data_IF_944089345814
#
_entry.id   IF_944089345814
#
_cell.length_a   1.000
_cell.length_b   1.000
_cell.length_c   1.000
_cell.angle_alpha   90.00
_cell.angle_beta   90.00
_cell.angle_gamma   90.00
#
_symmetry.space_group_name_H-M   'P 1'
#
loop_
_entity.id
_entity.type
_entity.pdbx_description
1 polymer ?
#
# COMPACT_ATOMS: atom_id res chain seq x y z
N UNK A 1 -36.81 -30.76 -26.52
CA UNK A 1 -35.13 -30.80 -25.71
C UNK A 1 -34.28 -29.95 -26.24
N UNK A 2 -34.13 -28.95 -25.30
CA UNK A 2 -33.61 -27.39 -25.67
C UNK A 2 -32.71 -27.29 -24.81
N UNK A 3 -31.47 -27.12 -25.49
CA UNK A 3 -29.99 -27.09 -25.43
C UNK A 3 -29.47 -26.05 -24.91
N UNK A 4 -29.27 -26.23 -23.26
CA UNK A 4 -28.30 -25.46 -22.08
C UNK A 4 -27.87 -24.50 -22.90
N UNK A 5 -27.76 -23.55 -22.93
CA UNK A 5 -26.56 -22.15 -23.34
C UNK A 5 -25.88 -21.98 -22.06
N UNK A 6 -24.87 -22.00 -21.85
CA UNK A 6 -23.12 -22.06 -20.85
C UNK A 6 -23.42 -20.29 -21.13
N UNK A 7 -24.01 -19.72 -20.40
CA UNK A 7 -23.75 -18.55 -19.68
C UNK A 7 -21.77 -18.84 -19.36
N UNK A 8 -21.06 -18.50 -19.77
CA UNK A 8 -19.90 -18.54 -19.14
C UNK A 8 -19.28 -16.61 -19.11
N UNK A 9 -19.40 -16.01 -17.80
CA UNK A 9 -19.48 -14.78 -17.93
C UNK A 9 -17.72 -15.22 -18.49
N UNK A 10 -17.74 -13.68 -18.81
CA UNK A 10 -16.02 -13.39 -19.77
C UNK A 10 -15.09 -12.57 -18.70
N UNK A 11 -14.54 -13.24 -17.79
CA UNK A 11 -13.27 -12.88 -17.17
C UNK A 11 -12.58 -11.89 -17.61
N UNK A 12 -12.92 -10.65 -16.62
CA UNK A 12 -12.47 -8.91 -16.77
C UNK A 12 -11.09 -9.47 -17.44
N UNK A 13 -10.57 -8.73 -18.19
CA UNK A 13 -8.96 -8.57 -18.31
C UNK A 13 -8.31 -7.66 -17.15
N UNK A 14 -9.03 -7.68 -16.32
CA UNK A 14 -8.56 -6.85 -14.72
C UNK A 14 -8.52 -7.70 -13.78
N UNK A 15 -7.75 -7.78 -12.98
CA UNK A 15 -7.86 -8.69 -12.26
C UNK A 15 -8.17 -8.16 -10.58
N UNK A 16 -8.43 -6.76 -10.59
CA UNK A 16 -9.00 -6.38 -9.46
C UNK A 16 -10.61 -6.26 -9.62
N UNK A 17 -10.56 -6.44 -10.87
CA UNK A 17 -12.41 -5.80 -10.75
C UNK A 17 -12.92 -7.79 -10.57
N UNK A 18 -12.14 -8.82 -11.23
CA UNK A 18 -12.38 -10.09 -11.04
C UNK A 18 -12.03 -10.24 -9.23
N UNK A 19 -11.41 -9.64 -8.49
CA UNK A 19 -11.12 -9.86 -7.22
C UNK A 19 -12.62 -9.42 -6.29
N UNK A 20 -12.80 -7.80 -6.72
CA UNK A 20 -13.92 -7.58 -6.47
C UNK A 20 -15.50 -8.32 -6.62
N UNK A 21 -15.84 -8.55 -8.07
CA UNK A 21 -16.52 -9.39 -8.35
C UNK A 21 -16.89 -11.26 -7.76
N UNK A 22 -15.33 -11.42 -7.06
CA UNK A 22 -15.53 -12.63 -6.39
C UNK A 22 -15.60 -12.37 -5.00
N UNK A 23 -15.00 -11.41 -4.63
CA UNK A 23 -15.44 -11.15 -3.18
C UNK A 23 -17.25 -10.57 -2.74
N UNK A 24 -17.62 -10.14 -4.08
CA UNK A 24 -19.14 -9.67 -3.97
C UNK A 24 -19.94 -11.13 -4.18
N UNK A 25 -19.83 -12.14 -5.12
CA UNK A 25 -19.81 -13.60 -4.75
C UNK A 25 -19.91 -14.16 -3.70
N UNK A 26 -19.06 -14.29 -3.07
CA UNK A 26 -18.62 -15.47 -1.63
C UNK A 26 -18.90 -15.22 -0.92
N UNK A 27 -18.65 -13.53 -0.40
CA UNK A 27 -18.94 -13.47 0.68
C UNK A 27 -20.46 -13.24 1.57
N UNK A 28 -20.83 -13.29 2.67
CA UNK A 28 -21.81 -13.43 3.02
C UNK A 28 -22.57 -12.13 3.02
N UNK A 29 -23.75 -12.06 2.14
CA UNK A 29 -24.51 -10.37 1.71
C UNK A 29 -24.53 -9.62 3.03
N UNK A 30 -24.35 -10.26 3.98
CA UNK A 30 -24.68 -9.25 5.50
C UNK A 30 -23.18 -8.80 5.77
N UNK A 31 -22.21 -9.47 5.65
CA UNK A 31 -20.79 -8.44 5.89
C UNK A 31 -21.13 -7.17 5.79
N UNK A 32 -19.90 -6.99 6.12
CA UNK A 32 -19.53 -5.47 5.81
C UNK A 32 -18.47 -5.46 4.63
N UNK A 33 -17.65 -5.98 4.70
CA UNK A 33 -17.02 -6.26 3.61
C UNK A 33 -17.45 -7.01 2.29
N UNK A 34 -18.62 -7.60 2.10
CA UNK A 34 -19.59 -7.46 0.67
C UNK A 34 -19.99 -6.10 0.41
N UNK A 35 -20.64 -5.41 1.76
CA UNK A 35 -21.07 -4.43 1.78
C UNK A 35 -20.51 -3.23 0.87
N UNK A 36 -19.02 -3.06 1.14
CA UNK A 36 -17.86 -2.46 0.85
C UNK A 36 -17.35 -2.80 -0.89
N UNK A 37 -17.24 -3.93 -0.66
CA UNK A 37 -16.89 -4.25 -2.14
C UNK A 37 -17.51 -4.08 -3.05
N UNK A 38 -19.21 -3.95 -2.72
CA UNK A 38 -20.39 -3.09 -3.78
C UNK A 38 -19.95 -1.70 -4.32
N UNK A 39 -19.51 -1.09 -2.79
CA UNK A 39 -19.56 -0.03 -3.09
C UNK A 39 -18.46 0.73 -4.66
N UNK A 40 -17.38 -0.27 -3.91
CA UNK A 40 -16.31 0.03 -4.71
C UNK A 40 -16.52 0.05 -5.75
N UNK A 41 -16.99 -1.52 -6.29
CA UNK A 41 -17.26 -1.86 -7.40
C UNK A 41 -18.13 -1.16 -8.84
N UNK A 42 -18.94 -0.72 -7.92
CA UNK A 42 -19.67 0.36 -9.06
C UNK A 42 -19.21 1.49 -8.60
N UNK A 43 -18.92 2.47 -7.67
CA UNK A 43 -18.12 3.56 -7.61
C UNK A 43 -17.27 3.96 -7.98
N UNK A 44 -16.11 2.91 -7.88
CA UNK A 44 -14.50 3.55 -7.92
C UNK A 44 -13.89 3.01 -9.25
N UNK A 45 -14.98 1.92 -9.37
CA UNK A 45 -13.64 0.64 -10.49
C UNK A 45 -15.37 0.36 -11.65
N UNK A 46 -16.39 1.42 -12.04
CA UNK A 46 -17.10 1.05 -13.00
C UNK A 46 -16.34 1.85 -13.80
N UNK A 47 -16.74 1.32 -14.99
CA UNK A 47 -16.93 2.16 -16.67
C UNK A 47 -17.17 3.58 -16.73
N UNK A 48 -18.06 3.92 -15.78
CA UNK A 48 -18.41 5.24 -15.46
C UNK A 48 -18.81 5.90 -13.92
N UNK A 49 -17.45 5.82 -13.66
CA UNK A 49 -16.71 5.97 -11.82
C UNK A 49 -17.56 7.12 -11.73
N UNK A 50 -17.68 6.93 -10.53
CA UNK A 50 -17.94 8.37 -9.48
C UNK A 50 -16.36 9.26 -9.23
N UNK A 51 -16.86 9.85 -8.50
CA UNK A 51 -15.69 10.54 -7.59
C UNK A 51 -15.19 10.12 -6.71
N UNK A 52 -14.09 10.07 -6.41
CA UNK A 52 -13.45 9.20 -4.87
C UNK A 52 -14.69 9.96 -4.13
N UNK A 53 -14.62 11.30 -3.56
CA UNK A 53 -15.76 11.73 -3.03
C UNK A 53 -16.70 11.70 -2.48
N UNK A 54 -17.52 10.98 -3.43
CA UNK A 54 -18.91 10.67 -3.79
C UNK A 54 -18.96 9.14 -3.26
N UNK A 55 -17.55 8.43 -2.97
CA UNK A 55 -17.88 6.91 -2.93
C UNK A 55 -17.21 7.11 -1.25
N UNK A 56 -16.20 8.29 -0.59
CA UNK A 56 -16.27 7.92 0.45
C UNK A 56 -17.28 8.71 1.48
N UNK A 57 -17.91 9.68 0.67
CA UNK A 57 -19.85 9.72 1.16
C UNK A 57 -20.45 8.59 1.56
N UNK A 58 -21.00 7.94 0.22
CA UNK A 58 -21.42 6.67 0.16
C UNK A 58 -20.97 5.62 1.47
N UNK A 59 -19.81 5.27 1.49
CA UNK A 59 -19.45 4.75 2.60
C UNK A 59 -19.51 5.16 4.39
N UNK A 60 -19.93 6.66 4.44
CA UNK A 60 -19.91 6.87 5.46
C UNK A 60 -21.31 7.06 5.80
N UNK A 61 -22.44 7.09 4.56
CA UNK A 61 -24.00 7.05 4.46
C UNK A 61 -24.07 5.53 4.75
N UNK A 62 -23.76 4.60 4.68
CA UNK A 62 -23.64 3.22 4.94
C UNK A 62 -23.29 3.05 6.04
N UNK A 63 -22.22 3.41 6.84
CA UNK A 63 -21.87 3.18 7.97
C UNK A 63 -22.85 3.55 9.23
N UNK A 64 -23.39 5.03 8.92
CA UNK A 64 -24.73 5.48 9.70
C UNK A 64 -26.05 4.87 9.80
N UNK A 65 -26.26 4.63 8.66
CA UNK A 65 -27.75 4.52 7.86
C UNK A 65 -27.83 2.77 7.64
N UNK A 66 -26.86 2.00 7.72
CA UNK A 66 -27.39 0.33 7.66
C UNK A 66 -26.17 -0.01 8.70
N UNK A 67 -25.12 0.02 8.94
CA UNK A 67 -23.74 -0.70 9.81
C UNK A 67 -24.33 -0.56 11.04
N UNK A 68 -24.56 0.73 11.48
CA UNK A 68 -24.59 1.06 12.70
C UNK A 68 -25.80 0.48 13.38
N UNK A 69 -27.25 0.64 12.48
CA UNK A 69 -28.41 0.60 12.87
C UNK A 69 -28.82 -1.08 12.77
N UNK A 70 -28.13 -1.55 12.18
CA UNK A 70 -28.24 -2.97 11.60
C UNK A 70 -27.32 -4.24 12.65
N UNK A 71 -26.79 -3.29 14.00
CA UNK A 71 -26.20 -4.15 14.86
C UNK A 71 -26.36 -3.24 16.31
N UNK A 72 -27.35 -3.08 16.76
CA UNK A 72 -27.97 -2.60 17.85
C UNK A 72 -27.01 -2.02 18.80
N UNK A 73 -26.49 -3.46 19.38
CA UNK A 73 -25.42 -4.07 20.51
C UNK A 73 -23.89 -3.06 20.03
N UNK A 74 -23.74 -2.56 18.84
CA UNK A 74 -22.59 -2.23 18.35
C UNK A 74 -23.05 -0.57 19.55
N UNK A 75 -24.25 0.05 19.59
CA UNK A 75 -24.23 1.86 19.86
C UNK A 75 -23.76 2.15 21.46
N UNK A 76 -23.93 0.62 22.51
CA UNK A 76 -23.46 1.19 23.57
C UNK A 76 -21.64 0.79 23.74
N UNK A 77 -21.04 0.68 22.66
CA UNK A 77 -19.54 0.23 22.64
C UNK A 77 -18.59 1.13 22.16
N UNK A 78 -17.94 1.45 22.95
CA UNK A 78 -16.99 3.26 23.08
C UNK A 78 -16.74 3.46 21.64
N UNK A 79 -16.21 2.35 20.54
CA UNK A 79 -16.11 2.60 19.50
C UNK A 79 -17.40 2.68 18.33
N UNK A 80 -18.33 2.21 18.80
CA UNK A 80 -19.43 2.14 17.79
C UNK A 80 -19.15 1.07 16.90
N UNK A 81 -18.24 0.02 16.92
CA UNK A 81 -18.31 -1.00 16.12
C UNK A 81 -17.30 -0.01 14.85
N UNK A 82 -16.92 0.79 14.95
CA UNK A 82 -16.36 1.73 13.85
C UNK A 82 -15.02 1.30 13.71
N UNK A 83 -13.54 0.49 14.92
CA UNK A 83 -13.12 -0.23 14.36
C UNK A 83 -12.82 -1.82 13.35
N UNK A 84 -14.06 -2.27 14.22
CA UNK A 84 -14.28 -3.24 12.87
C UNK A 84 -14.31 -3.43 11.65
N UNK A 85 -15.37 -2.06 11.27
CA UNK A 85 -16.00 -1.32 10.38
C UNK A 85 -14.36 -0.97 9.19
N UNK A 86 -13.68 -0.54 10.18
CA UNK A 86 -12.34 0.22 9.83
C UNK A 86 -11.30 -0.91 8.92
N UNK A 87 -11.10 -1.66 10.02
CA UNK A 87 -10.62 -3.19 9.32
C UNK A 87 -11.12 -3.65 8.29
N UNK A 88 -12.27 -4.22 8.28
CA UNK A 88 -12.92 -4.41 6.96
C UNK A 88 -12.74 -3.28 5.86
N UNK A 89 -12.69 -2.33 5.96
CA UNK A 89 -12.69 -1.28 4.73
C UNK A 89 -10.98 -1.27 4.00
N UNK A 90 -10.19 -0.97 5.32
CA UNK A 90 -8.50 -1.09 4.94
C UNK A 90 -8.14 -2.43 4.75
N UNK A 91 -8.53 -3.44 4.79
CA UNK A 91 -8.20 -4.69 4.57
C UNK A 91 -8.65 -5.07 3.55
N UNK A 92 -9.51 -4.37 2.86
CA UNK A 92 -10.28 -4.54 1.40
C UNK A 92 -9.56 -3.59 0.83
N UNK A 93 -8.97 -2.46 0.64
CA UNK A 93 -8.14 -1.89 -0.11
C UNK A 93 -6.86 -2.06 0.26
N UNK A 94 -6.16 -2.86 1.18
CA UNK A 94 -4.86 -3.68 1.18
C UNK A 94 -5.12 -4.76 0.17
N UNK A 95 -5.93 -5.75 0.27
CA UNK A 95 -6.41 -7.04 -0.65
C UNK A 95 -6.47 -6.33 -2.20
N UNK A 96 -6.77 -5.39 -2.44
CA UNK A 96 -6.83 -4.70 -3.95
C UNK A 96 -5.98 -4.55 -4.27
N UNK A 97 -5.04 -4.08 -3.38
CA UNK A 97 -3.48 -3.66 -3.94
C UNK A 97 -2.57 -4.74 -4.56
N UNK A 98 -2.70 -6.29 -4.00
CA UNK A 98 -2.17 -7.31 -4.44
C UNK A 98 -2.61 -7.31 -6.25
N UNK A 99 -3.84 -6.81 -6.84
CA UNK A 99 -4.60 -7.15 -7.50
C UNK A 99 -3.90 -5.58 -8.75
N UNK A 100 -4.22 -4.75 -8.66
CA UNK A 100 -3.72 -3.07 -8.88
C UNK A 100 -2.00 -3.12 -9.44
N UNK A 101 -1.83 -3.01 -10.70
CA UNK A 101 -0.18 -2.69 -10.72
C UNK A 101 0.37 -1.58 -10.37
N UNK A 102 1.49 -1.35 -10.06
CA UNK A 102 2.24 -0.01 -9.00
C UNK A 102 2.18 1.38 -9.79
N UNK A 103 1.89 1.17 -11.24
CA UNK A 103 2.31 1.92 -12.55
C UNK A 103 0.52 2.56 -12.71
N UNK A 104 -0.44 1.67 -12.24
CA UNK A 104 -1.81 1.92 -12.85
C UNK A 104 -2.52 2.73 -11.95
N UNK A 105 -3.43 4.06 -12.68
CA UNK A 105 -3.64 5.17 -12.44
C UNK A 105 -4.86 4.66 -10.90
N UNK A 106 -5.24 3.84 -10.77
CA UNK A 106 -6.08 3.30 -10.05
C UNK A 106 -5.71 3.11 -8.45
N UNK A 107 -4.26 2.83 -8.21
CA UNK A 107 -3.85 3.03 -7.18
C UNK A 107 -3.75 4.59 -6.65
N UNK A 108 -3.81 5.11 -7.33
CA UNK A 108 -4.23 7.04 -7.24
C UNK A 108 -5.21 7.25 -7.13
N UNK A 109 -5.93 6.65 -7.41
CA UNK A 109 -7.91 7.05 -7.14
C UNK A 109 -8.20 6.43 -6.00
N UNK A 110 -7.56 5.70 -5.39
CA UNK A 110 -7.85 4.75 -3.96
C UNK A 110 -7.12 5.93 -2.70
N UNK A 111 -6.01 6.44 -3.47
CA UNK A 111 -4.91 7.30 -2.53
C UNK A 111 -6.14 8.70 -2.72
N UNK A 112 -6.99 8.83 -3.40
CA UNK A 112 -7.94 10.25 -3.61
C UNK A 112 -9.07 9.93 -2.82
N UNK A 113 -9.49 8.55 -2.92
CA UNK A 113 -10.77 8.14 -1.99
C UNK A 113 -9.90 8.24 -0.28
N UNK A 114 -9.11 7.42 -0.14
CA UNK A 114 -8.62 7.56 1.43
C UNK A 114 -8.60 9.01 2.22
N UNK A 115 -8.26 9.77 0.80
CA UNK A 115 -8.02 11.24 1.22
C UNK A 115 -9.75 11.69 1.68
N UNK A 116 -10.47 11.98 0.73
CA UNK A 116 -11.68 12.20 0.60
C UNK A 116 -12.28 11.31 2.15
N UNK A 117 -12.02 10.42 2.66
CA UNK A 117 -12.16 9.95 3.65
C UNK A 117 -11.83 11.25 4.70
N UNK A 118 -10.58 11.30 5.05
CA UNK A 118 -9.86 12.71 6.21
C UNK A 118 -11.09 13.68 5.98
N UNK A 119 -11.82 14.25 4.54
CA UNK A 119 -12.23 15.85 4.61
C UNK A 119 -13.51 15.37 4.49
N UNK A 120 -14.20 14.26 5.11
CA UNK A 120 -15.74 14.21 5.81
C UNK A 120 -15.77 15.13 7.53
N UNK A 121 -16.85 15.41 7.68
CA UNK A 121 -17.15 15.68 8.94
C UNK A 121 -16.20 15.02 10.19
N UNK A 122 -15.06 15.87 10.99
CA UNK A 122 -14.66 14.69 11.76
C UNK A 122 -15.68 13.68 12.95
N UNK A 123 -15.47 12.87 13.22
CA UNK A 123 -15.69 11.69 14.00
C UNK A 123 -14.84 11.48 15.17
N UNK A 124 -15.02 11.32 16.33
CA UNK A 124 -14.40 10.39 17.52
C UNK A 124 -14.88 9.44 17.81
N UNK A 125 -13.89 8.68 18.20
CA UNK A 125 -14.70 7.24 18.80
C UNK A 125 -13.42 7.34 19.87
N UNK A 126 -13.44 6.20 20.29
CA UNK A 126 -12.43 5.74 21.62
C UNK A 126 -11.45 3.82 20.60
N UNK A 127 -10.59 4.35 21.31
CA UNK A 127 -9.77 3.04 20.95
C UNK A 127 -8.54 2.79 21.93
N UNK A 128 -8.72 1.38 22.05
CA UNK A 128 -7.77 1.74 23.16
C UNK A 128 -8.21 2.04 24.62
N UNK A 129 -9.28 3.02 24.69
CA UNK A 129 -9.08 3.77 25.55
C UNK A 129 -8.59 5.08 25.88
N UNK A 130 -8.13 5.70 24.30
CA UNK A 130 -7.66 7.06 23.57
C UNK A 130 -8.60 7.13 22.79
N UNK A 131 -9.23 8.65 23.16
CA UNK A 131 -10.17 9.36 21.94
C UNK A 131 -8.89 9.44 20.71
N UNK A 132 -9.76 9.50 19.52
CA UNK A 132 -8.55 9.43 18.03
C UNK A 132 -9.59 9.39 16.93
N UNK A 133 -9.24 10.65 16.50
CA UNK A 133 -10.22 11.04 15.25
C UNK A 133 -10.09 10.22 13.98
N UNK A 134 -11.44 9.51 13.71
CA UNK A 134 -11.54 8.62 12.57
C UNK A 134 -10.99 8.94 11.01
N UNK A 135 -10.04 8.08 10.28
CA UNK A 135 -9.41 8.35 9.09
C UNK A 135 -8.23 9.18 9.20
N UNK A 136 -8.33 10.14 10.53
CA UNK A 136 -7.02 10.81 10.70
C UNK A 136 -5.57 10.34 11.68
N UNK A 137 -6.01 9.57 12.47
CA UNK A 137 -5.44 9.25 13.53
C UNK A 137 -5.53 7.75 14.12
N UNK A 138 -6.72 7.55 13.94
CA UNK A 138 -6.55 5.92 14.11
C UNK A 138 -5.85 4.99 13.54
N UNK A 139 -5.28 4.07 14.32
CA UNK A 139 -3.95 3.16 14.08
C UNK A 139 -4.70 1.76 13.27
N UNK A 140 -5.66 1.28 12.40
CA UNK A 140 -6.27 0.58 11.66
C UNK A 140 -5.88 0.32 10.53
N UNK A 141 -5.33 1.70 9.88
CA UNK A 141 -5.28 1.45 8.79
C UNK A 141 -3.13 0.41 8.56
N UNK A 142 -2.25 1.54 9.47
CA UNK A 142 -1.03 1.04 9.65
C UNK A 142 -1.66 -0.97 10.56
N UNK A 143 -2.26 -1.31 10.88
CA UNK A 143 -2.25 -2.85 11.41
C UNK A 143 -2.40 -3.71 10.34
N UNK A 144 -3.53 -2.86 9.56
CA UNK A 144 -3.64 -3.66 8.53
C UNK A 144 -2.51 -4.15 7.24
N UNK A 145 -1.81 -2.48 7.17
CA UNK A 145 -0.68 -2.55 5.85
C UNK A 145 0.62 -3.84 6.46
N UNK A 146 0.91 -3.71 8.40
CA UNK A 146 1.25 -4.31 8.59
C UNK A 146 1.29 -5.92 8.49
N UNK A 147 -0.17 -6.56 9.27
CA UNK A 147 -0.64 -7.65 8.74
C UNK A 147 -0.17 -8.45 7.39
N UNK A 148 -0.82 -7.19 6.53
CA UNK A 148 -0.79 -8.26 5.04
C UNK A 148 0.85 -7.70 4.92
N UNK A 149 1.72 -7.02 4.74
CA UNK A 149 2.87 -7.02 4.53
C UNK A 149 3.39 -8.27 5.64
N UNK A 150 3.36 -8.37 6.51
CA UNK A 150 4.07 -9.45 7.15
C UNK A 150 3.76 -11.35 6.30
N UNK A 151 2.36 -10.93 6.17
CA UNK A 151 1.61 -12.50 5.42
C UNK A 151 1.83 -12.91 4.09
N UNK A 152 2.40 -11.96 3.73
CA UNK A 152 2.70 -12.05 1.87
C UNK A 152 3.85 -11.94 1.73
N UNK A 153 5.11 -11.56 2.47
CA UNK A 153 6.21 -11.70 2.17
C UNK A 153 6.37 -12.73 1.06
N UNK A 154 7.07 -12.49 -0.26
CA UNK A 154 7.34 -13.21 -1.10
C UNK A 154 8.82 -14.47 -0.91
N UNK A 155 9.23 -14.18 0.45
CA UNK A 155 10.87 -15.15 0.47
C UNK A 155 10.32 -15.36 2.28
N UNK A 156 9.31 -16.59 1.31
CA UNK A 156 9.56 -17.37 2.72
C UNK A 156 10.30 -18.35 2.72
N UNK A 157 10.63 -19.33 3.28
CA UNK A 157 11.58 -20.53 3.69
C UNK A 157 11.70 -21.52 2.67
N UNK A 158 10.02 -21.56 1.97
CA UNK A 158 10.23 -22.54 0.83
C UNK A 158 10.12 -21.51 -0.47
N UNK A 159 10.87 -22.12 -1.48
CA UNK A 159 11.14 -21.56 -2.56
C UNK A 159 9.82 -22.27 -3.82
N UNK A 160 9.13 -21.18 -3.78
CA UNK A 160 7.86 -21.55 -4.70
C UNK A 160 8.50 -21.99 -6.37
N UNK A 161 7.95 -22.32 -7.16
CA UNK A 161 7.98 -22.39 -8.73
C UNK A 161 8.09 -21.19 -9.24
N UNK A 162 9.30 -20.84 -10.04
CA UNK A 162 9.47 -20.01 -10.62
C UNK A 162 7.76 -19.01 -10.85
N UNK A 163 7.01 -19.32 -11.67
CA UNK A 163 5.92 -18.50 -11.67
C UNK A 163 5.03 -18.45 -10.98
N UNK A 164 4.92 -18.93 -9.34
CA UNK A 164 4.46 -18.83 -8.76
C UNK A 164 5.30 -17.36 -8.06
N UNK A 165 6.18 -17.73 -7.90
CA UNK A 165 7.37 -16.59 -7.43
C UNK A 165 7.44 -14.83 -7.84
N UNK A 166 7.41 -15.58 -9.32
CA UNK A 166 6.55 -13.75 -10.03
C UNK A 166 5.80 -13.48 -9.79
N UNK A 167 4.52 -14.34 -9.54
CA UNK A 167 2.94 -13.28 -9.31
C UNK A 167 3.07 -13.05 -8.13
N UNK A 168 4.00 -13.53 -6.72
CA UNK A 168 4.19 -13.29 -5.37
C UNK A 168 4.88 -12.11 -5.59
N UNK A 169 6.10 -11.91 -6.56
CA UNK A 169 7.05 -10.87 -6.21
C UNK A 169 6.08 -9.63 -7.12
N UNK A 170 5.48 -9.98 -8.40
CA UNK A 170 4.72 -8.86 -8.43
C UNK A 170 3.59 -7.96 -7.85
N UNK A 171 2.66 -9.01 -6.83
CA UNK A 171 2.18 -8.45 -5.67
C UNK A 171 2.60 -7.69 -4.85
N UNK A 172 3.54 -8.06 -4.54
CA UNK A 172 4.16 -7.39 -3.62
C UNK A 172 4.83 -5.92 -3.75
N UNK A 173 5.52 -6.07 -5.30
CA UNK A 173 5.44 -4.70 -6.01
C UNK A 173 4.55 -3.75 -5.82
N UNK A 174 3.47 -4.17 -6.11
CA UNK A 174 2.30 -3.84 -6.40
C UNK A 174 1.48 -2.87 -4.51
N UNK A 175 1.45 -3.53 -3.80
CA UNK A 175 1.17 -3.15 -1.91
C UNK A 175 2.58 -2.62 -1.83
N UNK A 176 3.78 -2.67 -1.85
CA UNK A 176 5.13 -1.59 -1.43
C UNK A 176 4.84 -0.07 -1.98
N UNK A 177 4.38 -0.52 -3.39
CA UNK A 177 4.24 1.00 -4.19
C UNK A 177 3.17 1.41 -3.54
N UNK A 178 2.10 1.21 -3.12
CA UNK A 178 1.05 2.16 -2.56
C UNK A 178 0.96 2.59 -1.04
N UNK A 179 1.83 1.46 -0.28
CA UNK A 179 2.13 1.69 1.25
C UNK A 179 3.06 3.21 0.86
N UNK A 180 4.19 3.23 -0.52
CA UNK A 180 5.06 4.43 -0.37
C UNK A 180 4.04 5.79 -0.96
N UNK A 181 2.75 5.35 -1.28
CA UNK A 181 2.14 6.72 -2.02
C UNK A 181 1.12 6.76 -0.72
N UNK A 182 0.55 6.24 0.15
CA UNK A 182 0.18 6.21 1.93
C UNK A 182 1.44 7.17 2.45
N UNK A 183 2.59 6.87 2.53
CA UNK A 183 3.67 7.42 3.11
C UNK A 183 3.76 8.81 2.80
N UNK A 184 3.94 8.92 0.85
CA UNK A 184 4.14 10.13 0.76
C UNK A 184 3.01 11.15 0.91
N UNK A 185 1.25 11.06 1.02
CA UNK A 185 0.31 11.32 0.91
C UNK A 185 0.19 11.57 2.72
N UNK A 186 0.73 11.19 3.45
CA UNK A 186 0.80 11.65 5.12
C UNK A 186 -0.02 10.68 5.77
N UNK A 187 -0.11 9.45 5.26
CA UNK A 187 -1.15 8.59 5.88
C UNK A 187 -0.78 7.98 7.23
N UNK A 188 1.12 7.49 6.77
CA UNK A 188 1.88 7.52 8.10
C UNK A 188 2.23 8.30 9.02
N UNK A 189 2.26 9.52 8.93
CA UNK A 189 2.63 10.73 9.97
C UNK A 189 1.78 10.56 11.09
N UNK A 190 1.14 9.98 11.50
CA UNK A 190 0.49 9.40 12.97
C UNK A 190 0.76 8.08 13.38
N UNK A 191 1.34 7.33 12.71
CA UNK A 191 2.15 5.88 12.55
C UNK A 191 3.10 6.10 14.11
N UNK A 192 3.00 5.09 14.98
CA UNK A 192 4.10 4.96 16.07
C UNK A 192 5.53 4.74 15.42
N UNK A 193 5.11 4.29 14.41
CA UNK A 193 6.45 3.41 14.02
C UNK A 193 6.34 4.15 12.66
N UNK A 194 7.02 5.14 12.22
CA UNK A 194 7.09 5.28 11.03
C UNK A 194 8.46 5.07 9.89
N UNK A 195 7.86 4.69 8.86
CA UNK A 195 8.73 4.27 7.39
C UNK A 195 9.24 3.38 8.39
N UNK A 196 8.64 2.33 9.06
CA UNK A 196 9.66 1.00 9.87
C UNK A 196 9.67 0.14 8.39
N UNK A 197 8.35 -0.14 7.57
CA UNK A 197 8.31 -0.79 6.51
C UNK A 197 9.36 -0.87 5.41
N UNK A 198 9.48 0.51 5.09
CA UNK A 198 10.32 1.14 3.73
C UNK A 198 11.42 0.80 4.06
N UNK A 199 12.16 1.27 5.30
CA UNK A 199 13.20 1.18 5.89
C UNK A 199 14.26 -0.24 6.10
N UNK A 200 13.05 -1.21 6.52
CA UNK A 200 13.12 -2.42 6.32
C UNK A 200 13.51 -3.08 5.17
N UNK A 201 12.51 -3.12 3.95
CA UNK A 201 12.36 -3.15 2.56
C UNK A 201 13.87 -3.07 1.94
N UNK A 202 13.85 -2.01 1.80
CA UNK A 202 15.16 -0.75 1.40
C UNK A 202 16.35 -1.37 1.68
N UNK A 203 16.67 -2.32 3.42
CA UNK A 203 17.55 -2.53 3.62
C UNK A 203 17.86 -3.70 3.42
N UNK A 204 16.93 -4.40 3.15
CA UNK A 204 17.17 -5.86 2.77
C UNK A 204 17.35 -6.20 1.25
N UNK A 205 16.75 -5.31 0.47
CA UNK A 205 17.09 -5.27 -1.07
C UNK A 205 19.10 -4.64 -1.09
N UNK A 206 19.18 -3.66 -0.57
CA UNK A 206 20.47 -3.45 -0.86
C UNK A 206 21.79 -3.30 0.24
N UNK A 207 21.08 -4.03 1.67
CA UNK A 207 22.46 -3.91 2.32
C UNK A 207 22.37 -5.82 2.43
N UNK A 208 21.57 -6.64 1.89
CA UNK A 208 21.81 -7.79 1.57
C UNK A 208 22.41 -8.47 0.37
N UNK A 209 22.86 -9.57 0.32
CA UNK A 209 23.26 -10.19 -0.66
C UNK A 209 22.46 -11.09 -1.50
N UNK A 210 22.13 -11.16 -2.33
CA UNK A 210 20.55 -11.93 -3.25
C UNK A 210 21.51 -12.27 -4.39
N UNK A 211 21.51 -13.85 -4.50
CA UNK A 211 21.96 -14.22 -5.80
C UNK A 211 20.63 -13.55 -6.92
N UNK A 212 21.59 -13.31 -8.22
CA UNK A 212 20.85 -12.79 -9.41
C UNK A 212 19.56 -13.72 -9.74
N UNK A 213 17.84 -12.82 -9.76
CA UNK A 213 17.23 -13.80 -10.10
C UNK A 213 16.05 -12.86 -9.60
N UNK A 214 14.84 -13.46 -10.06
CA UNK A 214 13.23 -13.02 -9.93
C UNK A 214 13.24 -12.32 -8.47
N UNK A 215 13.57 -12.70 -6.93
CA UNK A 215 14.10 -12.78 -5.72
C UNK A 215 14.54 -11.30 -6.15
N UNK A 216 15.84 -11.18 -6.07
CA UNK A 216 16.92 -10.08 -6.10
C UNK A 216 15.64 -8.71 -6.79
N UNK A 217 15.43 -9.30 -8.32
CA UNK A 217 15.05 -8.22 -9.28
C UNK A 217 13.55 -7.75 -8.47
N UNK A 218 12.76 -8.34 -7.67
CA UNK A 218 11.92 -8.04 -6.76
C UNK A 218 12.07 -7.02 -5.51
N UNK A 219 13.35 -7.48 -4.79
CA UNK A 219 13.53 -6.91 -3.61
C UNK A 219 14.06 -5.37 -4.10
N UNK A 220 14.76 -5.25 -5.15
CA UNK A 220 15.32 -3.80 -5.85
C UNK A 220 14.01 -3.65 -6.16
N UNK A 221 13.20 -3.59 -6.70
CA UNK A 221 12.07 -3.01 -7.22
C UNK A 221 11.55 -2.44 -6.32
N UNK A 222 11.13 -3.32 -5.37
CA UNK A 222 10.36 -2.90 -3.82
C UNK A 222 11.09 -1.44 -3.48
N UNK A 223 12.47 -1.64 -3.28
CA UNK A 223 13.27 -0.85 -2.49
C UNK A 223 13.35 0.50 -3.18
N UNK A 224 12.96 0.49 -4.91
CA UNK A 224 13.29 1.53 -5.81
C UNK A 224 11.76 2.35 -5.69
N UNK A 225 10.76 1.53 -5.53
CA UNK A 225 9.49 2.11 -5.54
C UNK A 225 9.18 2.79 -4.33
N UNK A 226 9.53 2.33 -3.33
CA UNK A 226 9.40 3.54 -1.90
C UNK A 226 11.04 4.54 -2.05
N UNK A 227 11.75 4.43 -2.65
CA UNK A 227 12.58 5.97 -2.95
C UNK A 227 12.15 6.86 -3.87
N UNK A 228 11.50 6.03 -4.71
CA UNK A 228 10.94 7.02 -6.19
C UNK A 228 9.68 7.78 -5.30
N UNK A 229 8.98 6.99 -4.81
CA UNK A 229 7.64 7.73 -4.25
C UNK A 229 7.84 8.25 -2.66
N UNK A 230 8.14 7.56 -2.12
CA UNK A 230 8.21 8.24 -0.35
C UNK A 230 9.81 8.64 -0.14
N UNK A 231 10.73 8.64 -0.75
CA UNK A 231 11.74 9.02 -0.79
C UNK A 231 12.26 10.47 0.29
N UNK A 232 11.05 11.51 -0.30
CA UNK A 232 11.31 12.81 0.38
C UNK A 232 11.21 12.79 2.10
N UNK A 233 9.64 12.01 1.91
CA UNK A 233 9.06 11.59 3.24
C UNK A 233 10.14 10.75 4.13
N UNK A 234 10.31 9.62 3.40
CA UNK A 234 11.54 8.95 4.40
C UNK A 234 12.97 9.99 4.85
N UNK A 235 13.65 10.72 3.79
CA UNK A 235 14.49 11.17 4.23
C UNK A 235 13.82 12.83 5.35
N UNK A 236 12.82 13.36 4.89
CA UNK A 236 12.32 14.35 5.84
C UNK A 236 12.44 13.26 7.83
N UNK A 237 11.73 12.43 7.59
CA UNK A 237 11.59 11.52 8.87
C UNK A 237 12.52 11.28 9.72
N UNK A 238 13.57 10.28 8.74
CA UNK A 238 14.49 9.53 9.33
C UNK A 238 15.90 10.45 9.32
N UNK A 239 15.93 11.01 8.46
CA UNK A 239 17.49 12.29 8.37
C UNK A 239 17.04 13.62 8.54
N UNK A 240 16.11 14.16 8.38
CA UNK A 240 15.83 15.39 8.44
C UNK A 240 16.89 16.23 8.70
N UNK A 241 17.71 16.98 9.72
CA UNK A 241 18.68 17.29 9.70
C UNK A 241 19.87 17.07 10.11
N UNK A 242 19.68 15.91 10.51
CA UNK A 242 21.23 15.18 10.90
C UNK A 242 21.66 15.36 11.89
N UNK A 243 21.14 16.12 13.32
CA UNK A 243 21.45 16.40 14.09
C UNK A 243 21.44 15.46 15.37
N UNK A 244 20.99 14.01 15.06
CA UNK A 244 21.15 13.31 15.96
C UNK A 244 22.05 11.86 15.81
N UNK A 245 22.65 11.30 16.72
CA UNK A 245 22.81 10.36 16.33
C UNK A 245 22.16 9.65 15.19
N UNK A 246 21.01 9.22 15.45
CA UNK A 246 20.26 8.09 14.55
C UNK A 246 20.11 8.79 13.52
N UNK A 247 19.80 10.13 13.25
CA UNK A 247 19.69 10.93 11.99
C UNK A 247 21.00 10.74 11.29
N UNK A 248 22.20 10.90 11.77
CA UNK A 248 23.35 10.57 11.08
C UNK A 248 23.23 8.95 11.03
N UNK A 249 23.06 7.97 11.64
CA UNK A 249 23.25 6.88 11.13
C UNK A 249 22.34 6.35 9.44
N UNK A 250 21.00 7.03 9.72
CA UNK A 250 20.36 6.89 8.51
C UNK A 250 21.28 7.78 7.69
N UNK A 251 21.67 8.71 7.67
CA UNK A 251 22.26 9.47 6.56
C UNK A 251 23.52 8.62 5.99
N UNK A 252 24.07 8.04 7.06
CA UNK A 252 25.07 7.11 6.29
C UNK A 252 24.56 5.36 5.85
N UNK A 253 23.40 5.18 6.25
CA UNK A 253 22.47 4.03 5.01
C UNK A 253 21.65 4.94 4.04
N UNK A 254 21.53 6.04 4.17
CA UNK A 254 20.67 6.58 2.63
C UNK A 254 22.02 6.62 1.53
N UNK A 255 23.37 6.88 2.07
CA UNK A 255 24.89 6.98 0.81
C UNK A 255 24.60 5.32 0.71
N UNK A 256 24.83 4.38 1.72
CA UNK A 256 25.43 3.16 0.89
C UNK A 256 24.16 2.94 0.23
N UNK A 257 23.19 2.82 0.64
CA UNK A 257 21.99 2.44 -0.74
C UNK A 257 22.13 2.90 -2.08
N UNK A 258 22.70 4.87 -1.91
CA UNK A 258 22.79 5.35 -3.07
C UNK A 258 23.77 4.70 -4.14
N UNK A 259 24.68 4.67 -3.46
CA UNK A 259 25.94 3.80 -3.96
C UNK A 259 25.97 2.52 -4.28
N UNK A 260 25.12 1.54 -3.73
CA UNK A 260 24.48 0.44 -3.41
C UNK A 260 23.84 0.52 -5.35
N UNK A 261 22.78 1.21 -5.46
CA UNK A 261 21.88 1.43 -6.79
C UNK A 261 22.66 1.87 -7.67
N UNK A 262 23.62 2.77 -7.73
CA UNK A 262 25.14 3.15 -8.82
C UNK A 262 25.35 1.89 -9.47
N UNK A 263 25.85 0.83 -8.10
CA UNK A 263 26.58 -0.10 -8.90
C UNK A 263 25.99 -1.17 -9.56
N UNK A 264 24.74 -1.06 -8.93
CA UNK A 264 23.61 -2.19 -9.89
C UNK A 264 22.83 -1.47 -11.26
N UNK A 265 22.97 -0.75 -11.11
CA UNK A 265 22.89 0.18 -12.68
C UNK A 265 24.38 0.35 -13.90
N UNK A 266 25.59 0.28 -13.36
CA UNK A 266 26.47 -0.09 -13.97
C UNK A 266 26.45 -1.62 -14.66
N UNK A 267 26.26 -2.76 -13.21
CA UNK A 267 26.96 -4.24 -13.99
C UNK A 267 26.00 -4.61 -14.90
N UNK A 268 24.88 -4.05 -15.37
CA UNK A 268 24.16 -4.58 -16.14
C UNK A 268 23.54 -6.30 -15.99
N UNK A 269 23.47 -6.31 -14.67
CA UNK A 269 22.89 -7.61 -13.90
C UNK A 269 21.16 -7.51 -13.95
N UNK A 270 20.92 -6.83 -14.01
CA UNK A 270 19.34 -6.43 -14.09
C UNK A 270 18.63 -6.69 -15.51
N UNK A 271 17.13 -6.72 -15.15
CA UNK A 271 16.63 -6.58 -16.39
C UNK A 271 16.11 -5.07 -16.96
N UNK A 272 16.59 -4.74 -18.20
CA UNK A 272 16.16 -3.46 -18.58
C UNK A 272 15.42 -2.69 -18.20
N UNK A 273 14.47 -2.90 -17.97
CA UNK A 273 13.43 -1.70 -17.38
C UNK A 273 13.85 -1.38 -16.11
N UNK A 274 14.34 -2.37 -14.73
CA UNK A 274 14.95 -2.12 -13.84
C UNK A 274 15.88 -1.31 -13.72
N UNK A 275 16.90 -1.79 -14.55
CA UNK A 275 18.04 -0.55 -14.50
C UNK A 275 17.75 0.97 -14.69
N UNK A 276 16.89 0.81 -15.64
CA UNK A 276 16.46 2.23 -15.78
C UNK A 276 15.85 3.01 -14.19
N UNK A 277 14.79 2.10 -13.88
CA UNK A 277 14.05 2.31 -12.53
C UNK A 277 15.27 2.62 -11.16
N UNK A 278 16.43 2.22 -11.29
CA UNK A 278 17.11 2.19 -10.05
C UNK A 278 18.32 3.46 -10.52
N UNK A 279 18.17 3.33 -11.51
CA UNK A 279 18.93 4.87 -12.02
C UNK A 279 18.35 5.87 -11.85
N UNK A 280 16.99 6.13 -11.67
CA UNK A 280 16.00 7.30 -11.07
C UNK A 280 15.78 7.03 -9.65
N UNK A 281 16.17 6.51 -9.28
CA UNK A 281 16.05 6.19 -7.60
C UNK A 281 17.25 6.78 -7.29
N UNK A 282 18.35 5.87 -7.56
CA UNK A 282 19.72 6.74 -7.58
C UNK A 282 19.63 8.35 -7.62
N UNK A 283 19.27 8.85 -8.27
CA UNK A 283 19.05 10.20 -9.09
C UNK A 283 18.17 11.31 -7.79
N UNK A 284 17.22 10.58 -7.47
CA UNK A 284 16.59 10.78 -6.26
C UNK A 284 17.29 11.21 -5.29
N UNK A 285 17.53 9.63 -4.64
CA UNK A 285 18.72 10.15 -3.74
C UNK A 285 19.55 11.18 -3.10
N UNK A 286 20.58 12.05 -4.44
CA UNK A 286 21.21 12.43 -4.63
C UNK A 286 20.98 13.50 -4.54
N UNK A 287 19.52 14.04 -5.21
CA UNK A 287 18.97 15.41 -5.46
C UNK A 287 17.92 15.38 -4.14
N UNK A 288 18.09 14.64 -3.03
CA UNK A 288 17.27 14.57 -1.26
C UNK A 288 18.64 15.16 -0.78
N UNK A 289 19.52 14.66 -1.44
CA UNK A 289 20.62 14.83 -0.17
C UNK A 289 22.09 14.63 -1.06
N UNK A 290 22.04 16.07 -1.67
CA UNK A 290 23.15 16.52 -2.72
C UNK A 290 24.19 16.71 -1.83
N UNK A 291 24.40 16.78 -0.61
CA UNK A 291 25.84 17.54 0.03
C UNK A 291 26.40 15.85 0.64
N UNK A 292 25.71 14.89 -0.13
CA UNK A 292 26.51 13.55 0.56
C UNK A 292 27.33 13.37 -0.78
N UNK A 293 26.59 13.54 -1.76
CA UNK A 293 27.56 13.29 -3.36
C UNK A 293 28.04 14.71 -4.08
N UNK A 294 28.43 15.63 -3.18
CA UNK A 294 29.20 16.60 -3.71
C UNK A 294 30.84 16.12 -3.75
N UNK A 295 31.18 15.64 -5.49
CA UNK A 295 32.72 15.62 -5.17
C UNK A 295 33.14 16.93 -5.05
N UNK A 296 34.03 17.38 -3.96
CA UNK A 296 35.00 18.22 -4.04
C UNK A 296 36.09 18.60 -5.35
N UNK A 297 35.89 19.22 -6.16
CA UNK A 297 36.59 20.15 -6.97
C UNK A 297 38.10 20.34 -6.33
#
# INVERSE_FOLDING_TARGET
MGTVRDLRAGRSNQPWIDFLDNEIATADPQTTRHAIAKIFRRSLFSTRGCLPSDAALQLDTYYQETYLPSNPELKDQDDKGMVAFLAGLYGLVVDLMFYIPYHHGLQYTLIDFLYELRHLPPKEIKFEGETCLIYEEEPVLEKMMNEKWEVNNPITKDEPDPEELEKKCSAWVNVSAFAARCIEAGFADHFKEKCTIPCMDIAKALEEDHPPGIKRNCLIRVAVQYIMIAGAKICQQKIGKAKTEEQQMWLGKWKIWAEKLLQLAEQNELEPGLTSEVREAHGTMVALQPRLFKFKR
#
